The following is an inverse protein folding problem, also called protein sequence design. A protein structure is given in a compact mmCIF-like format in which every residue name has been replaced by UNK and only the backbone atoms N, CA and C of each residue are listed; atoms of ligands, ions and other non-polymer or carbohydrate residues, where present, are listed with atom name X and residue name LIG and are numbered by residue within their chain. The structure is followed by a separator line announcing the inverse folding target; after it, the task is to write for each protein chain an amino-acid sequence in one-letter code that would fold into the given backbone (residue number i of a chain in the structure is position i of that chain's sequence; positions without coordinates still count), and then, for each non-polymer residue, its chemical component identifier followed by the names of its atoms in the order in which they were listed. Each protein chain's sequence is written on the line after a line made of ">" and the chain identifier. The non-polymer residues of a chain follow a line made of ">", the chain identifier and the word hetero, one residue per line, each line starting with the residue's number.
data_IF_416823437442
#
_entry.id   IF_416823437442
#
_cell.length_a   1.000
_cell.length_b   1.000
_cell.length_c   1.000
_cell.angle_alpha   90.00
_cell.angle_beta   90.00
_cell.angle_gamma   90.00
#
_symmetry.space_group_name_H-M   'P 1'
#
loop_
_entity.id
_entity.type
_entity.pdbx_description
1 polymer ?
#
# COMPACT_ATOMS: atom_id res chain seq x y z
N UNK A 1 0.73 -10.36 25.90
CA UNK A 1 0.17 -10.46 24.92
C UNK A 1 -0.32 -9.77 24.19
N UNK A 2 -1.44 -8.63 24.35
CA UNK A 2 -1.76 -7.35 24.24
C UNK A 2 -0.81 -6.35 23.67
N UNK A 3 0.39 -6.76 23.87
CA UNK A 3 1.44 -6.13 23.65
C UNK A 3 2.14 -6.30 22.28
N UNK A 4 2.04 -7.46 21.88
CA UNK A 4 2.25 -7.89 20.43
C UNK A 4 1.33 -7.40 19.22
N UNK A 5 0.32 -7.06 19.85
CA UNK A 5 -0.97 -6.13 19.27
C UNK A 5 -0.55 -5.00 18.72
N UNK A 6 0.02 -4.42 19.39
CA UNK A 6 0.49 -2.78 19.73
C UNK A 6 1.30 -3.29 18.70
N UNK A 7 2.53 -3.78 18.72
CA UNK A 7 3.95 -3.82 18.25
C UNK A 7 3.72 -3.95 17.04
N UNK A 8 2.93 -5.20 16.49
CA UNK A 8 2.48 -5.47 15.72
C UNK A 8 1.71 -4.72 14.38
N UNK A 9 0.71 -3.56 15.50
CA UNK A 9 0.29 -2.21 14.28
C UNK A 9 1.22 -1.45 13.86
N UNK A 10 2.50 -1.04 14.88
CA UNK A 10 3.31 -0.25 14.31
C UNK A 10 4.50 -0.44 13.63
N UNK A 11 4.69 -1.96 13.38
CA UNK A 11 6.05 -2.88 12.70
C UNK A 11 4.89 -2.99 11.46
N UNK A 12 3.79 -3.79 11.68
CA UNK A 12 3.09 -4.55 10.34
C UNK A 12 2.40 -3.42 9.49
N UNK A 13 1.73 -3.49 8.48
CA UNK A 13 0.93 -3.07 7.42
C UNK A 13 0.27 -2.25 8.09
N UNK A 14 0.35 -0.97 7.38
CA UNK A 14 -0.01 0.02 7.89
C UNK A 14 -1.62 0.41 6.75
N UNK A 15 -2.52 1.30 7.30
CA UNK A 15 -3.75 1.41 6.75
C UNK A 15 -3.95 2.42 6.07
N UNK A 16 -4.11 2.67 4.60
CA UNK A 16 -3.94 4.13 3.99
C UNK A 16 -4.92 4.33 3.37
N UNK A 17 -4.97 5.45 3.34
CA UNK A 17 -6.05 6.19 2.12
C UNK A 17 -5.03 6.83 1.19
N UNK A 18 -5.76 6.51 -0.17
CA UNK A 18 -4.87 6.98 -1.24
C UNK A 18 -5.41 8.12 -1.51
N UNK A 19 -5.18 9.42 -1.79
CA UNK A 19 -5.58 10.64 -2.13
C UNK A 19 -4.54 11.06 -3.47
N UNK A 20 -5.21 12.32 -4.19
CA UNK A 20 -4.62 12.74 -5.81
C UNK A 20 -3.68 13.36 -5.12
N UNK A 21 -2.31 12.31 -5.64
CA UNK A 21 -1.15 13.29 -5.08
C UNK A 21 -0.55 13.04 -3.82
N UNK A 22 -0.74 12.38 -3.08
CA UNK A 22 -0.80 11.74 -1.50
C UNK A 22 -1.65 11.23 -0.66
N UNK A 23 -0.97 10.27 -0.18
CA UNK A 23 -2.15 10.03 0.74
C UNK A 23 -1.78 9.94 2.19
N UNK A 24 -2.95 9.33 3.06
CA UNK A 24 -2.88 9.67 4.92
C UNK A 24 -2.82 8.18 5.09
N UNK A 25 -2.29 8.06 6.40
CA UNK A 25 -2.48 7.24 7.12
C UNK A 25 -3.26 7.06 8.36
N UNK A 26 -4.76 5.98 7.81
CA UNK A 26 -5.57 5.80 9.26
C UNK A 26 -4.68 4.73 10.11
N UNK A 27 -4.14 3.99 9.52
CA UNK A 27 -4.11 2.70 10.92
C UNK A 27 -2.04 3.18 10.63
N UNK A 28 -1.48 3.03 12.05
CA UNK A 28 0.14 3.43 11.59
C UNK A 28 0.41 1.84 11.14
N UNK A 29 1.69 2.06 10.82
CA UNK A 29 2.14 0.66 10.07
C UNK A 29 3.63 1.53 9.63
N UNK A 30 4.49 0.31 9.16
CA UNK A 30 5.80 0.54 8.41
C UNK A 30 5.61 0.35 6.94
N UNK A 31 4.90 -0.77 6.65
CA UNK A 31 4.30 -0.40 5.11
C UNK A 31 3.13 -1.08 4.44
N UNK A 32 2.46 -0.95 3.00
CA UNK A 32 1.88 -1.31 2.25
C UNK A 32 2.24 -2.43 1.59
N UNK A 33 1.20 -3.41 0.88
CA UNK A 33 1.59 -4.34 0.33
C UNK A 33 0.85 -3.63 -1.09
N UNK A 34 1.77 -4.25 -1.71
CA UNK A 34 1.73 -3.80 -3.60
C UNK A 34 0.59 -5.17 -4.06
N UNK A 35 -0.46 -4.19 -4.56
CA UNK A 35 -1.21 -4.91 -5.12
C UNK A 35 -1.01 -5.85 -6.20
N UNK A 36 -0.63 -6.07 -7.16
CA UNK A 36 -0.23 -6.68 -7.73
C UNK A 36 0.76 -8.00 -7.66
N UNK A 37 1.84 -7.42 -6.73
CA UNK A 37 3.22 -8.33 -6.89
C UNK A 37 2.99 -9.26 -4.99
N UNK A 38 2.13 -8.32 -4.35
CA UNK A 38 2.18 -8.57 -3.15
C UNK A 38 3.86 -8.22 -2.02
N UNK A 39 4.40 -7.25 -2.65
CA UNK A 39 6.16 -7.10 -2.19
C UNK A 39 5.40 -6.07 -1.25
N UNK A 40 6.00 -5.86 0.07
CA UNK A 40 6.02 -4.73 0.85
C UNK A 40 6.72 -3.69 0.58
N UNK A 41 6.02 -2.63 0.65
CA UNK A 41 6.60 -1.40 -0.15
C UNK A 41 6.00 -0.07 1.01
N UNK A 42 7.95 0.15 2.13
CA UNK A 42 7.78 0.90 2.80
C UNK A 42 6.94 2.34 2.69
N UNK A 43 6.50 3.09 3.65
CA UNK A 43 5.59 4.12 3.38
C UNK A 43 6.47 5.04 2.71
N UNK A 44 7.91 5.09 2.99
CA UNK A 44 8.93 6.07 2.57
C UNK A 44 9.24 6.09 1.13
N UNK A 45 9.00 4.72 0.81
CA UNK A 45 9.32 4.57 -0.90
C UNK A 45 7.27 4.33 -1.42
N UNK A 46 6.50 4.65 -1.23
CA UNK A 46 5.30 4.77 -1.78
C UNK A 46 5.36 5.99 -2.92
N UNK A 47 4.82 5.53 -3.58
CA UNK A 47 5.05 6.62 -4.76
C UNK A 47 3.85 6.12 -5.92
N UNK A 48 3.08 4.76 -6.37
CA UNK A 48 2.64 4.61 -6.90
C UNK A 48 1.42 4.06 -6.23
N UNK A 49 -0.21 4.52 -6.69
CA UNK A 49 -1.16 4.00 -6.12
C UNK A 49 -2.58 4.50 -7.08
N UNK A 50 -3.43 3.67 -6.96
CA UNK A 50 -4.79 4.02 -7.36
C UNK A 50 -5.53 4.57 -6.53
N UNK A 51 -6.49 5.85 -6.25
CA UNK A 51 -7.49 6.46 -6.10
C UNK A 51 -8.38 5.92 -6.17
N UNK A 52 -9.05 5.05 -6.95
CA UNK A 52 -9.99 4.76 -7.73
C UNK A 52 -10.30 3.35 -6.78
N UNK A 53 -8.78 2.57 -6.59
CA UNK A 53 -8.96 1.31 -6.35
C UNK A 53 -8.57 1.41 -4.79
N UNK A 54 -8.07 2.14 -4.52
CA UNK A 54 -7.39 2.65 -3.41
C UNK A 54 -6.29 1.18 -2.76
N UNK A 55 -5.19 1.08 -4.04
CA UNK A 55 -4.32 0.37 -3.68
C UNK A 55 -3.29 0.63 -4.02
N UNK A 56 -1.89 0.26 -3.68
CA UNK A 56 -1.08 0.20 -3.86
C UNK A 56 -0.02 -0.39 -4.73
N UNK A 57 0.93 0.20 -5.64
CA UNK A 57 1.65 -0.80 -6.33
C UNK A 57 3.36 -0.30 -6.04
N UNK A 58 3.95 -1.33 -6.04
CA UNK A 58 5.82 -1.19 -5.83
C UNK A 58 6.46 -0.82 -7.23
N UNK A 59 5.83 -0.52 -8.44
CA UNK A 59 6.91 -0.29 -9.49
C UNK A 59 5.56 0.17 -10.73
N UNK A 60 6.11 0.97 -11.59
CA UNK A 60 5.30 1.33 -13.20
C UNK A 60 5.07 0.01 -13.66
N UNK A 61 5.67 -1.32 -13.19
CA UNK A 61 5.94 -2.17 -14.50
C UNK A 61 4.43 -2.89 -13.44
N UNK A 62 4.30 -2.82 -12.02
CA UNK A 62 2.95 -3.47 -11.67
C UNK A 62 1.80 -2.35 -11.94
N UNK A 63 1.78 -1.41 -11.70
CA UNK A 63 0.97 -0.59 -12.68
C UNK A 63 0.37 -0.92 -13.97
N UNK A 64 1.17 -1.32 -14.77
CA UNK A 64 1.15 -1.93 -16.47
C UNK A 64 0.23 -3.01 -16.19
N UNK A 65 0.55 -3.80 -15.24
CA UNK A 65 0.28 -5.31 -15.13
C UNK A 65 -1.19 -5.05 -14.44
N UNK A 66 -1.59 -4.00 -13.81
CA UNK A 66 -2.81 -3.56 -12.80
C UNK A 66 -3.58 -3.14 -13.87
N UNK A 67 -3.43 -2.35 -14.73
CA UNK A 67 -4.04 -1.95 -16.24
C UNK A 67 -4.54 -2.19 -17.34
N UNK A 68 -3.32 -3.58 -17.67
CA UNK A 68 -3.82 -4.20 -18.35
C UNK A 68 -4.79 -5.29 -17.62
N UNK A 69 -4.75 -6.16 -16.69
CA UNK A 69 -5.43 -6.77 -16.43
C UNK A 69 -7.19 -6.26 -16.20
N UNK A 70 -7.36 -4.60 -16.05
CA UNK A 70 -8.61 -4.26 -16.08
C UNK A 70 -8.98 -4.06 -17.25
N UNK A 71 -7.81 -3.71 -18.40
CA UNK A 71 -8.38 -3.80 -19.71
C UNK A 71 -9.41 -4.76 -19.92
N UNK A 72 -8.76 -6.08 -19.43
CA UNK A 72 -9.73 -7.05 -20.59
C UNK A 72 -11.19 -7.53 -20.20
#
# INVERSE_FOLDING_TARGET
>A
MLNRYDRSSMNGEAEVKYLDGDFRVVRPGAYVRCAVTGVSIPLEELKYWSVDMQEAYVSPEAVLQRLKAEAR
#
